data_IF_415660182979
#
_entry.id   IF_415660182979
#
_cell.length_a   1.000
_cell.length_b   1.000
_cell.length_c   1.000
_cell.angle_alpha   90.00
_cell.angle_beta   90.00
_cell.angle_gamma   90.00
#
_symmetry.space_group_name_H-M   'P 1'
#
loop_
_entity.id
_entity.type
_entity.pdbx_description
1 polymer ?
#
# COMPACT_ATOMS: atom_id res chain seq x y z
N UNK A 1 17.70 -19.29 -29.27
CA UNK A 1 16.14 -19.96 -29.28
C UNK A 1 15.07 -19.20 -28.36
N UNK A 2 14.45 -18.35 -29.33
CA UNK A 2 13.43 -16.84 -28.50
C UNK A 2 12.23 -18.42 -28.79
N UNK A 3 11.59 -18.35 -28.20
CA UNK A 3 10.29 -18.99 -27.53
C UNK A 3 9.02 -17.98 -28.04
N UNK A 4 8.64 -17.95 -29.52
CA UNK A 4 7.57 -17.34 -29.66
C UNK A 4 6.20 -17.26 -28.43
N UNK A 5 5.65 -16.71 -28.69
CA UNK A 5 4.57 -16.07 -27.61
C UNK A 5 3.21 -17.00 -28.59
N UNK A 6 3.20 -17.99 -27.15
CA UNK A 6 1.79 -19.04 -28.23
C UNK A 6 0.78 -18.25 -27.97
N UNK A 7 0.14 -17.07 -28.95
CA UNK A 7 -0.84 -16.63 -28.95
C UNK A 7 -2.44 -17.71 -29.08
N UNK A 8 -2.51 -18.36 -28.19
CA UNK A 8 -4.39 -18.61 -28.21
C UNK A 8 -5.09 -18.20 -29.36
N UNK A 9 -5.23 -19.04 -29.96
CA UNK A 9 -6.67 -18.97 -31.29
C UNK A 9 -7.75 -18.22 -30.72
N UNK A 10 -8.54 -17.19 -31.30
CA UNK A 10 -9.86 -16.93 -30.98
C UNK A 10 -10.80 -17.95 -30.72
N UNK A 11 -11.35 -18.28 -29.12
CA UNK A 11 -12.11 -19.59 -29.06
C UNK A 11 -13.60 -18.93 -29.46
N UNK A 12 -14.41 -19.18 -29.87
CA UNK A 12 -15.73 -18.94 -30.35
C UNK A 12 -16.33 -19.80 -29.22
N UNK A 13 -17.05 -19.16 -28.09
CA UNK A 13 -17.69 -19.92 -27.30
C UNK A 13 -19.15 -19.76 -27.25
N UNK A 14 -19.88 -21.18 -27.92
CA UNK A 14 -21.92 -21.27 -27.76
C UNK A 14 -22.68 -20.41 -26.27
N UNK A 15 -23.18 -19.72 -26.06
CA UNK A 15 -23.24 -19.52 -24.62
C UNK A 15 -24.62 -20.59 -24.31
N UNK A 16 -24.48 -22.02 -23.74
CA UNK A 16 -25.31 -22.49 -23.41
C UNK A 16 -25.59 -22.48 -21.75
N UNK A 17 -26.35 -22.26 -21.52
CA UNK A 17 -27.20 -22.03 -20.37
C UNK A 17 -27.04 -23.88 -19.86
N UNK A 18 -26.47 -24.57 -19.84
CA UNK A 18 -26.74 -25.94 -19.05
C UNK A 18 -25.09 -26.46 -18.51
N UNK A 19 -24.93 -26.34 -17.30
CA UNK A 19 -23.85 -26.74 -16.30
C UNK A 19 -22.68 -26.49 -16.43
N UNK A 20 -22.62 -25.68 -15.37
CA UNK A 20 -20.72 -25.41 -15.25
C UNK A 20 -19.72 -26.05 -15.59
N UNK A 21 -18.66 -25.46 -15.85
CA UNK A 21 -17.26 -25.83 -16.10
C UNK A 21 -16.41 -24.54 -16.34
N UNK A 22 -16.28 -23.61 -17.47
CA UNK A 22 -15.76 -22.14 -17.31
C UNK A 22 -16.54 -20.93 -17.74
N UNK A 23 -17.37 -21.07 -18.32
CA UNK A 23 -18.16 -19.72 -19.04
C UNK A 23 -19.09 -18.73 -17.93
N UNK A 24 -19.18 -19.76 -16.59
CA UNK A 24 -20.03 -19.22 -15.46
C UNK A 24 -19.30 -18.58 -14.69
N UNK A 25 -18.01 -18.07 -14.69
CA UNK A 25 -17.00 -17.88 -13.69
C UNK A 25 -17.15 -16.05 -14.23
N UNK A 26 -17.43 -15.86 -15.38
CA UNK A 26 -17.50 -14.47 -15.97
C UNK A 26 -18.88 -14.08 -16.20
N UNK A 27 -19.96 -14.48 -16.52
CA UNK A 27 -21.15 -14.23 -16.62
C UNK A 27 -21.92 -14.73 -15.21
N UNK A 28 -22.09 -14.59 -14.17
CA UNK A 28 -23.09 -14.87 -13.12
C UNK A 28 -24.54 -15.81 -14.02
N UNK A 29 -24.86 -16.90 -13.32
CA UNK A 29 -26.03 -17.34 -13.85
C UNK A 29 -27.17 -16.84 -13.78
N UNK A 30 -26.75 -15.56 -13.03
CA UNK A 30 -28.34 -14.30 -13.57
C UNK A 30 -28.35 -12.93 -13.86
N UNK A 31 -27.03 -13.03 -14.66
CA UNK A 31 -26.71 -12.34 -15.78
C UNK A 31 -27.16 -12.01 -16.75
N UNK A 32 -28.42 -11.29 -17.50
CA UNK A 32 -28.58 -11.49 -19.15
C UNK A 32 -27.34 -11.35 -19.98
N UNK A 33 -27.64 -11.66 -21.10
CA UNK A 33 -26.15 -11.39 -22.05
C UNK A 33 -26.34 -10.47 -22.45
N UNK A 34 -24.68 -9.50 -22.39
CA UNK A 34 -24.27 -8.16 -22.00
C UNK A 34 -25.43 -7.46 -23.30
N UNK A 35 -25.98 -6.15 -23.29
CA UNK A 35 -26.62 -5.41 -24.52
C UNK A 35 -25.47 -5.50 -25.39
N UNK A 36 -26.12 -5.67 -26.60
CA UNK A 36 -25.49 -5.93 -28.18
C UNK A 36 -24.30 -4.69 -28.43
N UNK A 37 -23.75 -3.74 -27.55
CA UNK A 37 -22.51 -3.17 -27.83
C UNK A 37 -21.57 -3.19 -26.31
N UNK A 38 -21.85 -4.11 -25.46
CA UNK A 38 -20.97 -4.33 -24.45
C UNK A 38 -19.20 -4.67 -24.59
N UNK A 39 -18.34 -3.89 -24.75
CA UNK A 39 -16.99 -4.97 -24.56
C UNK A 39 -16.70 -4.98 -22.96
N UNK A 40 -16.55 -6.31 -22.77
CA UNK A 40 -15.74 -6.35 -21.18
C UNK A 40 -14.24 -7.11 -21.42
N UNK A 41 -13.93 -5.91 -20.68
CA UNK A 41 -12.10 -6.59 -20.48
C UNK A 41 -12.15 -6.79 -18.54
N UNK A 42 -11.51 -7.78 -18.57
CA UNK A 42 -11.72 -8.81 -17.27
C UNK A 42 -9.80 -9.20 -16.63
N UNK A 43 -9.44 -9.21 -15.88
CA UNK A 43 -8.21 -9.38 -15.91
C UNK A 43 -8.59 -10.76 -14.30
N UNK A 44 -8.01 -11.59 -14.67
CA UNK A 44 -7.94 -13.31 -13.87
C UNK A 44 -7.14 -13.98 -13.72
N UNK A 45 -7.02 -14.78 -12.95
CA UNK A 45 -6.33 -15.76 -12.11
C UNK A 45 -6.57 -16.75 -12.60
N UNK A 46 -6.05 -17.98 -13.28
CA UNK A 46 -6.10 -19.18 -13.35
C UNK A 46 -5.65 -20.19 -12.84
N UNK A 47 -5.68 -21.17 -12.15
CA UNK A 47 -5.28 -22.35 -11.91
C UNK A 47 -5.54 -23.26 -12.57
N UNK A 48 -4.99 -24.67 -12.01
CA UNK A 48 -5.14 -26.15 -12.92
C UNK A 48 -6.33 -26.46 -11.82
N UNK A 49 -6.55 -26.12 -11.17
CA UNK A 49 -8.53 -26.26 -10.13
C UNK A 49 -9.77 -25.42 -10.50
N UNK A 50 -9.37 -24.45 -11.20
CA UNK A 50 -10.13 -23.65 -11.63
C UNK A 50 -10.86 -24.44 -13.29
N UNK A 51 -10.50 -25.62 -13.83
CA UNK A 51 -10.91 -26.06 -15.19
C UNK A 51 -11.06 -27.42 -14.96
N UNK A 52 -12.55 -27.40 -15.49
CA UNK A 52 -12.75 -29.02 -15.21
C UNK A 52 -12.26 -30.34 -16.16
N UNK A 53 -11.51 -30.90 -15.36
CA UNK A 53 -11.39 -32.47 -16.18
C UNK A 53 -9.42 -32.17 -16.50
N UNK A 54 -8.88 -31.29 -16.19
CA UNK A 54 -7.60 -31.54 -15.91
C UNK A 54 -6.79 -32.37 -14.80
N UNK A 55 -5.26 -33.21 -14.81
CA UNK A 55 -4.93 -33.20 -13.59
C UNK A 55 -4.81 -32.33 -12.79
N UNK A 56 -4.04 -32.69 -11.68
CA UNK A 56 -3.35 -31.51 -10.68
C UNK A 56 -2.11 -31.63 -11.01
N UNK A 57 -1.86 -32.12 -12.37
CA UNK A 57 -0.21 -31.46 -13.06
C UNK A 57 -1.30 -30.07 -13.57
N UNK A 58 -0.59 -29.06 -13.32
CA UNK A 58 -0.65 -27.37 -13.45
C UNK A 58 0.53 -26.91 -13.36
N UNK A 59 0.71 -25.60 -13.24
CA UNK A 59 2.11 -24.78 -13.42
C UNK A 59 1.68 -24.26 -11.88
N UNK A 60 3.27 -24.19 -11.41
CA UNK A 60 3.10 -24.10 -10.14
C UNK A 60 3.15 -22.46 -9.51
N UNK A 61 2.93 -21.74 -10.13
CA UNK A 61 2.35 -20.27 -10.03
C UNK A 61 1.26 -20.21 -11.00
N UNK A 62 0.31 -19.34 -10.60
CA UNK A 62 -1.42 -19.14 -11.27
C UNK A 62 -0.72 -18.23 -12.24
N UNK A 63 -1.75 -18.43 -13.52
CA UNK A 63 -1.37 -17.51 -14.91
C UNK A 63 -2.14 -16.40 -15.18
N UNK A 64 -2.04 -15.34 -14.85
CA UNK A 64 -3.20 -14.37 -15.24
C UNK A 64 -2.97 -14.33 -16.71
N UNK A 65 -5.01 -13.24 -16.70
CA UNK A 65 -5.31 -13.58 -18.34
C UNK A 65 -6.29 -12.05 -18.52
N UNK A 66 -5.89 -11.57 -19.54
CA UNK A 66 -6.84 -10.56 -19.88
C UNK A 66 -7.89 -11.08 -20.72
N UNK A 67 -9.31 -11.08 -20.18
CA UNK A 67 -9.92 -11.61 -21.11
C UNK A 67 -10.49 -10.60 -21.74
N UNK A 68 -10.77 -10.60 -23.10
CA UNK A 68 -11.85 -9.39 -24.16
C UNK A 68 -13.21 -10.43 -24.55
N UNK A 69 -14.36 -9.74 -23.90
CA UNK A 69 -15.66 -10.63 -24.20
C UNK A 69 -16.11 -9.49 -25.49
N UNK A 70 -17.03 -9.90 -26.40
CA UNK A 70 -17.72 -9.34 -27.38
C UNK A 70 -18.93 -10.14 -28.20
N UNK A 71 -20.19 -9.88 -27.89
CA UNK A 71 -21.33 -10.14 -28.18
C UNK A 71 -21.13 -10.30 -30.45
N UNK A 72 -21.54 -11.29 -30.80
CA UNK A 72 -21.45 -11.47 -32.38
C UNK A 72 -22.55 -11.15 -32.66
N UNK A 73 -23.33 -10.35 -33.79
CA UNK A 73 -24.44 -10.00 -34.03
C UNK A 73 -25.10 -10.96 -34.87
N UNK A 74 -24.58 -12.15 -34.94
CA UNK A 74 -24.98 -13.97 -35.31
C UNK A 74 -25.14 -14.53 -34.53
N UNK A 75 -25.82 -15.73 -35.00
CA UNK A 75 -26.25 -17.22 -34.28
C UNK A 75 -25.52 -18.20 -35.18
N UNK A 76 -25.17 -18.96 -33.93
CA UNK A 76 -24.73 -20.48 -34.50
C UNK A 76 -25.27 -21.39 -33.86
N UNK A 77 -26.72 -22.34 -34.85
CA UNK A 77 -27.74 -23.12 -34.25
C UNK A 77 -28.82 -22.68 -32.94
N UNK A 78 -28.88 -21.22 -33.72
CA UNK A 78 -30.23 -20.44 -32.87
C UNK A 78 -29.68 -20.06 -31.58
N UNK A 79 -28.37 -20.33 -30.84
CA UNK A 79 -27.90 -20.09 -30.03
C UNK A 79 -27.23 -18.46 -30.26
N UNK A 80 -26.89 -17.86 -29.04
CA UNK A 80 -26.01 -16.37 -29.20
C UNK A 80 -25.06 -16.86 -28.99
N UNK A 81 -23.83 -16.00 -29.48
CA UNK A 81 -21.92 -16.39 -29.37
C UNK A 81 -21.46 -15.03 -29.08
N UNK A 82 -20.63 -15.45 -28.49
CA UNK A 82 -19.41 -14.41 -27.94
C UNK A 82 -18.16 -14.42 -28.46
N UNK A 83 -17.33 -13.62 -28.82
CA UNK A 83 -15.65 -13.90 -29.47
C UNK A 83 -15.49 -13.49 -27.77
N UNK A 84 -14.54 -14.78 -27.55
CA UNK A 84 -13.86 -14.62 -26.08
C UNK A 84 -11.92 -14.55 -26.64
N UNK A 85 -11.89 -13.21 -26.41
CA UNK A 85 -10.02 -13.64 -26.58
C UNK A 85 -9.47 -13.47 -25.16
N UNK A 86 -8.92 -14.41 -25.18
CA UNK A 86 -8.17 -14.69 -23.66
C UNK A 86 -6.49 -14.13 -23.96
N UNK A 87 -6.06 -13.52 -23.21
CA UNK A 87 -4.17 -12.91 -23.72
C UNK A 87 -3.78 -13.74 -22.29
N UNK A 88 -2.88 -14.34 -22.23
CA UNK A 88 -1.78 -14.32 -21.00
C UNK A 88 -0.84 -12.85 -20.79
N UNK A 89 -1.25 -12.75 -19.34
CA UNK A 89 -0.45 -11.30 -19.04
C UNK A 89 0.32 -11.11 -17.90
N UNK A 90 0.79 -12.75 -17.71
CA UNK A 90 1.57 -13.11 -16.10
C UNK A 90 2.36 -12.49 -16.14
N UNK A 91 3.73 -12.09 -17.16
CA UNK A 91 4.58 -11.50 -17.61
C UNK A 91 4.75 -9.93 -16.91
N UNK A 92 3.21 -9.56 -17.66
CA UNK A 92 3.16 -8.03 -17.37
C UNK A 92 2.62 -7.98 -16.37
N UNK A 93 2.20 -8.50 -15.31
CA UNK A 93 1.17 -8.63 -14.04
C UNK A 93 2.52 -8.65 -13.45
N UNK A 94 3.41 -9.83 -13.12
CA UNK A 94 4.65 -9.68 -12.77
C UNK A 94 5.28 -8.95 -12.51
N UNK A 95 5.80 -8.34 -13.17
CA UNK A 95 6.38 -6.80 -13.92
C UNK A 95 5.91 -5.76 -13.44
N UNK A 96 4.59 -5.52 -13.18
CA UNK A 96 3.99 -4.50 -12.67
C UNK A 96 3.97 -4.91 -11.50
N UNK A 97 3.71 -6.07 -10.69
CA UNK A 97 3.73 -6.14 -9.03
C UNK A 97 5.01 -6.16 -8.44
N UNK A 98 6.21 -6.41 -9.39
CA UNK A 98 7.46 -6.73 -9.22
C UNK A 98 7.81 -4.53 -9.25
N UNK A 99 7.70 -3.73 -10.03
CA UNK A 99 7.72 -2.45 -10.40
C UNK A 99 7.29 -1.67 -9.04
N UNK A 100 5.76 -1.85 -8.53
CA UNK A 100 5.13 -1.48 -7.85
C UNK A 100 6.07 -2.00 -6.27
N UNK A 101 6.09 -3.53 -6.44
CA UNK A 101 7.35 -3.38 -4.81
C UNK A 101 8.44 -2.67 -5.28
N UNK A 102 9.36 -2.32 -6.10
CA UNK A 102 10.26 -1.86 -6.41
C UNK A 102 10.24 0.01 -6.50
N UNK A 103 8.80 0.25 -6.29
CA UNK A 103 8.34 1.60 -5.50
C UNK A 103 8.36 1.71 -4.24
N UNK A 104 8.73 1.25 -3.37
CA UNK A 104 8.32 1.47 -2.01
C UNK A 104 8.60 2.16 -0.81
N UNK A 105 9.55 3.39 -1.89
CA UNK A 105 10.12 4.15 -1.33
C UNK A 105 9.46 5.89 -1.31
N UNK A 106 9.38 6.75 -0.82
CA UNK A 106 8.77 8.20 -1.04
C UNK A 106 10.14 9.13 -2.06
N UNK A 107 9.21 9.38 -3.12
CA UNK A 107 10.59 10.06 -3.90
C UNK A 107 11.87 11.29 -3.46
N UNK A 108 10.97 11.77 -2.50
CA UNK A 108 11.86 12.73 -2.07
C UNK A 108 12.99 12.67 -1.20
N UNK A 109 12.52 11.83 -0.09
CA UNK A 109 12.92 10.91 1.32
C UNK A 109 13.61 10.31 1.07
N UNK A 110 13.68 9.53 0.14
CA UNK A 110 13.65 7.92 0.12
C UNK A 110 13.43 7.15 1.72
N UNK A 111 12.55 7.63 2.13
CA UNK A 111 12.06 6.73 3.16
C UNK A 111 10.94 5.89 2.67
N UNK A 112 10.17 4.92 3.46
CA UNK A 112 9.25 4.40 2.89
C UNK A 112 7.98 5.20 2.45
N UNK A 113 6.87 4.56 1.69
CA UNK A 113 6.16 5.03 1.65
C UNK A 113 4.70 4.16 1.99
N UNK A 114 3.55 4.84 2.71
CA UNK A 114 2.21 4.55 2.84
C UNK A 114 2.19 3.38 2.68
N UNK A 115 1.88 2.64 1.58
CA UNK A 115 1.78 1.39 1.58
C UNK A 115 2.99 0.46 1.95
N UNK A 116 3.90 0.43 1.64
CA UNK A 116 5.11 0.17 2.31
C UNK A 116 4.93 -0.53 4.14
N UNK A 117 4.56 0.91 4.42
CA UNK A 117 4.16 0.67 5.65
C UNK A 117 3.13 0.20 6.45
N UNK A 118 1.68 0.03 5.61
CA UNK A 118 0.91 -0.83 5.86
C UNK A 118 0.83 -2.14 5.73
N UNK A 119 2.20 -2.88 4.55
CA UNK A 119 1.84 -4.20 4.92
C UNK A 119 2.72 -4.69 6.13
N UNK A 120 4.19 -3.52 6.60
CA UNK A 120 4.88 -4.48 7.52
C UNK A 120 4.35 -3.90 8.65
N UNK A 121 2.95 -3.11 8.88
CA UNK A 121 2.22 -2.43 9.90
C UNK A 121 1.31 -3.85 10.31
N UNK A 122 0.77 -4.54 9.27
CA UNK A 122 -0.21 -5.47 8.90
C UNK A 122 0.54 -7.27 9.81
N UNK A 123 1.69 -7.33 9.55
CA UNK A 123 2.74 -8.63 9.76
C UNK A 123 2.95 -8.19 11.02
N UNK A 124 3.24 -7.04 11.38
CA UNK A 124 4.21 -6.82 13.01
C UNK A 124 2.61 -6.43 14.10
N UNK A 125 1.18 -6.74 13.46
CA UNK A 125 0.41 -6.24 14.51
C UNK A 125 0.16 -8.09 14.85
N UNK A 126 0.20 -8.59 13.53
CA UNK A 126 -0.03 -10.01 13.76
C UNK A 126 1.02 -10.83 14.33
N UNK A 127 2.05 -10.34 14.49
CA UNK A 127 3.50 -10.85 15.29
C UNK A 127 2.81 -10.39 16.83
N UNK A 128 2.79 -9.02 16.97
CA UNK A 128 2.16 -8.52 18.67
C UNK A 128 1.13 -9.32 19.02
N UNK A 129 0.75 -9.47 18.23
CA UNK A 129 -1.28 -10.23 19.17
C UNK A 129 -0.78 -11.68 19.12
N UNK A 130 0.09 -12.31 18.41
CA UNK A 130 0.26 -13.96 18.33
C UNK A 130 1.56 -14.20 19.25
N UNK A 131 2.78 -13.45 19.47
CA UNK A 131 3.79 -13.91 20.31
C UNK A 131 4.67 -12.63 21.65
N UNK A 132 3.01 -11.90 21.42
CA UNK A 132 3.54 -10.67 22.77
C UNK A 132 4.99 -10.02 22.77
N UNK A 133 5.27 -10.18 21.30
CA UNK A 133 6.31 -8.90 20.99
C UNK A 133 5.57 -7.01 20.72
N UNK A 134 6.11 -6.71 21.62
CA UNK A 134 5.70 -5.34 22.01
C UNK A 134 6.02 -4.62 20.33
N UNK A 135 5.25 -3.58 19.83
CA UNK A 135 6.01 -2.80 18.63
C UNK A 135 4.73 -1.69 19.06
N UNK A 136 5.78 -0.21 19.10
CA UNK A 136 5.34 1.07 18.94
C UNK A 136 5.38 1.44 17.56
N UNK A 137 4.56 2.51 17.70
CA UNK A 137 4.13 3.52 16.84
C UNK A 137 4.33 5.18 17.08
N UNK A 138 5.21 5.44 16.23
CA UNK A 138 5.56 6.81 16.56
C UNK A 138 5.02 7.71 14.98
N UNK A 139 3.87 8.34 15.12
CA UNK A 139 3.90 9.43 14.09
C UNK A 139 4.44 11.03 14.86
N UNK A 140 4.61 11.95 13.38
CA UNK A 140 4.81 13.30 13.78
C UNK A 140 4.49 13.68 12.76
N UNK A 141 4.33 14.94 12.93
CA UNK A 141 4.36 15.98 11.62
C UNK A 141 5.23 17.58 11.61
N UNK A 142 5.44 18.34 11.22
CA UNK A 142 6.24 18.98 11.14
C UNK A 142 5.66 20.48 11.26
N UNK A 143 5.63 21.11 12.38
CA UNK A 143 4.74 22.35 13.15
C UNK A 143 5.37 23.38 12.23
N UNK A 144 4.54 24.27 11.42
CA UNK A 144 4.82 25.60 10.74
C UNK A 144 5.38 25.44 9.08
N UNK A 145 5.74 24.27 8.81
CA UNK A 145 6.05 24.09 7.62
C UNK A 145 5.63 24.92 6.31
N UNK A 146 4.40 25.04 6.49
CA UNK A 146 3.16 25.55 5.28
C UNK A 146 3.77 27.02 5.58
N UNK A 147 4.04 27.70 6.44
CA UNK A 147 4.27 28.87 6.77
C UNK A 147 5.69 29.17 6.44
N UNK A 148 6.02 28.18 6.51
CA UNK A 148 7.55 28.27 6.09
C UNK A 148 7.82 28.34 3.99
N UNK A 149 7.32 27.64 3.84
CA UNK A 149 6.98 27.06 2.40
C UNK A 149 6.34 28.78 2.05
N UNK A 150 5.23 29.41 2.24
CA UNK A 150 4.88 30.46 1.90
C UNK A 150 5.67 31.81 2.06
N UNK A 151 6.77 31.45 3.22
CA UNK A 151 7.47 32.68 3.07
C UNK A 151 9.05 32.47 2.32
N UNK A 152 9.14 31.45 2.67
CA UNK A 152 10.85 30.82 1.61
C UNK A 152 10.61 30.30 0.67
N UNK A 153 9.74 29.72 0.37
CA UNK A 153 9.29 29.04 -0.85
C UNK A 153 9.79 27.07 -0.90
N UNK A 154 8.97 26.30 -1.91
CA UNK A 154 8.84 25.22 -1.62
C UNK A 154 9.68 24.21 -1.68
N UNK A 155 10.87 25.16 -2.28
CA UNK A 155 12.26 24.63 -2.04
C UNK A 155 13.19 23.87 -0.92
N UNK A 156 12.98 24.75 0.74
CA UNK A 156 13.13 24.93 1.61
C UNK A 156 12.27 24.15 2.38
N UNK A 157 10.74 23.88 2.21
CA UNK A 157 10.30 22.91 3.17
C UNK A 157 10.70 20.93 2.27
N UNK A 158 11.11 21.52 0.74
CA UNK A 158 11.61 20.35 0.88
C UNK A 158 12.84 19.63 1.39
N UNK A 159 13.80 20.80 1.59
CA UNK A 159 15.31 20.36 2.64
C UNK A 159 14.75 20.25 3.91
N UNK A 160 13.69 20.35 4.28
CA UNK A 160 13.38 20.52 5.51
C UNK A 160 13.08 19.14 5.89
N UNK A 161 12.17 18.69 5.18
CA UNK A 161 11.64 17.09 4.80
C UNK A 161 12.73 15.90 4.44
N UNK A 162 13.89 16.38 3.58
CA UNK A 162 14.80 15.93 3.12
C UNK A 162 16.06 15.55 4.54
N UNK A 163 15.75 16.71 5.24
CA UNK A 163 16.63 16.51 6.77
C UNK A 163 16.35 15.52 7.88
N UNK A 164 14.82 15.75 8.19
CA UNK A 164 14.18 14.80 9.07
C UNK A 164 14.48 13.87 8.18
N UNK A 165 14.18 13.33 7.13
CA UNK A 165 14.57 11.69 6.88
C UNK A 165 15.62 11.26 6.96
N UNK A 166 17.11 12.18 6.53
CA UNK A 166 18.51 11.82 7.35
C UNK A 166 18.06 11.71 8.60
N UNK A 167 17.92 12.58 9.30
CA UNK A 167 17.78 12.17 11.11
C UNK A 167 16.99 10.84 11.38
N UNK A 168 15.83 10.50 10.51
CA UNK A 168 15.50 9.21 11.07
C UNK A 168 16.42 8.32 10.41
N UNK A 169 17.10 8.21 9.37
CA UNK A 169 18.06 7.49 8.94
C UNK A 169 19.33 6.95 9.45
N UNK A 170 19.56 8.53 9.94
CA UNK A 170 21.00 8.24 10.94
C UNK A 170 20.72 7.48 12.62
N UNK A 171 19.47 8.02 12.56
CA UNK A 171 19.06 8.15 14.20
C UNK A 171 18.25 6.03 14.94
N UNK A 172 17.17 5.79 13.77
CA UNK A 172 16.67 4.48 13.69
C UNK A 172 17.46 3.30 13.68
N UNK A 173 16.91 2.12 13.87
CA UNK A 173 17.82 0.84 13.75
C UNK A 173 17.08 0.48 12.23
N UNK A 174 18.10 -0.43 11.82
CA UNK A 174 17.68 -0.99 11.20
C UNK A 174 16.80 -2.25 11.05
N UNK A 175 16.26 -2.53 11.93
CA UNK A 175 14.67 -3.05 12.30
C UNK A 175 13.36 -2.17 12.17
N UNK A 176 13.97 -0.99 12.80
CA UNK A 176 12.82 0.12 12.99
C UNK A 176 12.38 0.55 11.07
N UNK A 177 11.15 0.65 10.70
CA UNK A 177 10.52 1.42 9.57
C UNK A 177 10.27 3.00 9.97
N UNK A 178 11.17 3.87 8.93
CA UNK A 178 10.44 5.10 8.85
C UNK A 178 9.71 5.51 7.17
N UNK A 179 8.93 6.00 7.71
CA UNK A 179 7.87 6.22 6.17
C UNK A 179 6.95 7.47 6.22
N UNK A 180 7.34 8.17 4.88
CA UNK A 180 6.73 9.34 4.93
C UNK A 180 5.50 9.15 4.15
N UNK A 181 3.84 9.46 5.36
CA UNK A 181 2.40 9.04 4.71
C UNK A 181 2.16 9.82 3.64
N UNK A 182 2.96 11.60 3.41
CA UNK A 182 2.82 12.64 2.48
C UNK A 182 2.62 14.00 3.12
N UNK A 183 3.00 14.68 2.38
CA UNK A 183 3.47 16.57 3.11
C UNK A 183 4.08 16.07 4.00
N UNK A 184 4.05 16.70 4.81
CA UNK A 184 4.77 16.65 6.39
C UNK A 184 4.68 15.94 7.72
N UNK A 185 3.66 14.26 6.91
CA UNK A 185 3.16 13.66 8.11
C UNK A 185 4.29 12.38 7.37
N UNK A 186 4.86 11.84 9.43
CA UNK A 186 5.44 10.45 9.19
C UNK A 186 5.10 9.44 10.01
N UNK A 187 5.54 8.67 10.07
CA UNK A 187 5.51 7.04 10.90
C UNK A 187 7.05 6.82 11.14
N UNK A 188 6.94 6.01 12.18
CA UNK A 188 7.98 5.26 12.97
C UNK A 188 6.87 3.80 12.99
N UNK A 189 7.70 2.96 12.94
CA UNK A 189 7.30 1.68 13.36
C UNK A 189 8.68 1.02 13.38
N UNK A 190 8.34 0.45 15.35
CA UNK A 190 9.32 -0.30 15.86
C UNK A 190 9.37 -0.97 16.10
N UNK A 191 9.02 -2.27 16.03
CA UNK A 191 8.91 -3.57 16.18
C UNK A 191 10.11 -4.03 17.55
N UNK A 192 9.34 -5.12 18.33
CA UNK A 192 10.44 -5.40 19.60
C UNK A 192 10.45 -4.32 20.53
N UNK A 193 9.84 -3.48 20.49
CA UNK A 193 10.22 -1.72 21.32
C UNK A 193 8.76 -1.41 22.51
N UNK A 194 8.64 -1.75 23.21
CA UNK A 194 7.84 -1.39 24.36
C UNK A 194 7.41 0.36 23.97
N UNK A 195 6.55 0.90 25.09
CA UNK A 195 6.02 2.13 25.15
C UNK A 195 7.18 3.31 25.71
N UNK A 196 7.93 2.47 26.71
CA UNK A 196 8.80 3.08 27.23
C UNK A 196 10.15 3.94 26.37
N UNK A 197 10.38 2.46 25.80
CA UNK A 197 11.70 2.48 24.52
C UNK A 197 11.26 3.30 23.88
N UNK A 198 9.91 3.45 23.09
CA UNK A 198 9.30 4.10 22.36
C UNK A 198 9.92 5.50 22.44
N UNK A 199 8.99 6.33 23.53
CA UNK A 199 9.35 7.82 24.17
C UNK A 199 10.89 7.56 24.24
N UNK A 200 11.47 7.28 24.90
CA UNK A 200 13.38 7.75 24.32
C UNK A 200 13.73 7.62 23.01
N UNK A 201 13.44 7.12 22.39
CA UNK A 201 13.63 7.15 20.88
C UNK A 201 12.42 8.29 20.16
N UNK A 202 11.54 8.51 21.05
CA UNK A 202 10.72 9.39 20.48
C UNK A 202 11.62 11.26 20.71
N UNK A 203 12.21 11.25 21.82
CA UNK A 203 12.74 11.97 22.57
C UNK A 203 14.04 12.22 21.89
N UNK A 204 14.74 11.28 21.62
CA UNK A 204 16.20 11.98 20.66
C UNK A 204 15.81 12.00 19.65
N UNK A 205 15.47 11.68 19.00
CA UNK A 205 14.80 12.11 17.29
C UNK A 205 13.87 13.64 17.16
N UNK A 206 13.25 13.79 18.25
CA UNK A 206 12.59 15.26 19.06
C UNK A 206 13.59 16.65 18.84
N UNK A 207 14.62 16.03 19.89
CA UNK A 207 15.72 17.22 20.16
C UNK A 207 17.08 17.00 19.12
N UNK A 208 17.08 16.28 18.25
CA UNK A 208 17.96 15.78 17.16
C UNK A 208 17.50 16.99 16.10
N UNK A 209 15.52 16.70 15.71
CA UNK A 209 14.78 17.52 14.74
C UNK A 209 14.75 19.35 15.40
N UNK A 210 14.94 19.67 16.79
CA UNK A 210 14.88 20.96 17.27
C UNK A 210 16.20 21.85 16.71
N UNK A 211 17.46 20.62 16.73
CA UNK A 211 18.63 21.16 16.79
C UNK A 211 18.79 21.70 15.41
N UNK A 212 18.24 20.65 14.48
CA UNK A 212 18.32 21.00 13.03
C UNK A 212 18.01 21.90 11.99
N UNK A 213 16.78 21.82 12.76
CA UNK A 213 15.61 22.39 12.28
C UNK A 213 15.25 23.89 12.19
N UNK A 214 16.34 24.23 13.18
CA UNK A 214 16.37 25.63 14.04
C UNK A 214 16.89 26.22 12.68
N UNK A 215 17.79 25.92 11.80
CA UNK A 215 18.44 27.07 11.05
C UNK A 215 17.98 27.26 9.75
N UNK A 216 16.53 26.33 9.49
CA UNK A 216 15.45 26.90 8.36
C UNK A 216 14.55 28.30 9.07
N UNK A 217 14.50 28.31 10.20
CA UNK A 217 13.26 28.92 10.90
C UNK A 217 13.56 30.27 10.52
N UNK A 218 12.62 31.05 10.08
CA UNK A 218 12.43 32.52 9.00
C UNK A 218 11.53 33.80 10.53
N UNK A 219 12.32 34.58 10.29
CA UNK A 219 11.57 35.65 11.35
C UNK A 219 11.18 35.16 12.51
N UNK A 220 10.34 35.40 12.74
CA UNK A 220 9.84 34.76 14.54
C UNK A 220 9.06 33.25 13.97
N UNK A 221 8.97 32.50 12.96
CA UNK A 221 8.34 31.39 12.44
C UNK A 221 9.34 30.40 13.15
N UNK A 222 9.51 29.51 14.27
CA UNK A 222 10.22 28.25 14.17
C UNK A 222 10.12 27.02 14.09
N UNK A 223 10.61 26.19 13.04
CA UNK A 223 10.04 24.86 12.67
C UNK A 223 10.50 23.91 13.04
N UNK A 224 9.38 23.38 14.09
CA UNK A 224 9.71 21.99 14.91
C UNK A 224 8.97 20.56 14.75
N UNK A 225 8.47 19.58 15.66
CA UNK A 225 7.79 18.89 15.20
C UNK A 225 6.94 18.62 16.67
N UNK A 226 6.08 18.07 16.18
CA UNK A 226 4.60 17.40 16.99
C UNK A 226 5.10 15.85 16.88
N UNK A 227 4.50 15.01 18.21
CA UNK A 227 4.97 13.92 17.93
C UNK A 227 3.80 12.97 19.13
N UNK A 228 3.05 12.37 18.60
CA UNK A 228 2.31 11.15 19.15
C UNK A 228 2.78 9.60 19.36
N UNK A 229 2.58 9.05 20.29
CA UNK A 229 3.58 8.06 20.79
C UNK A 229 2.73 6.72 21.02
N UNK A 230 2.37 5.64 20.96
CA UNK A 230 1.93 4.68 21.20
C UNK A 230 2.44 3.29 20.75
N UNK A 231 1.79 2.07 21.86
CA UNK A 231 2.27 0.81 21.36
C UNK A 231 1.23 -0.10 21.26
N UNK A 232 1.34 -1.22 20.22
CA UNK A 232 -0.05 -1.94 19.76
C UNK A 232 -0.26 -2.22 20.92
N UNK A 233 -2.01 -2.25 21.66
CA UNK A 233 -2.67 -2.54 22.77
C UNK A 233 -3.22 -4.04 22.37
N UNK A 234 -3.39 -4.84 23.41
CA UNK A 234 -4.31 -5.96 23.30
C UNK A 234 -5.14 -5.77 22.70
N UNK A 235 -6.12 -4.73 23.24
CA UNK A 235 -7.66 -4.86 23.04
C UNK A 235 -7.91 -4.10 21.56
N UNK A 236 -6.49 -3.43 21.00
CA UNK A 236 -6.37 -3.30 19.46
C UNK A 236 -7.68 -4.40 18.46
N UNK A 237 -8.08 -4.11 17.52
CA UNK A 237 -8.95 -5.06 16.57
C UNK A 237 -8.02 -5.05 15.60
N UNK A 238 -7.28 -4.40 15.16
CA UNK A 238 -6.13 -4.02 14.22
C UNK A 238 -5.29 -3.21 14.08
N UNK A 239 -3.95 -3.26 13.14
CA UNK A 239 -3.17 -2.05 13.40
C UNK A 239 -3.75 -0.42 13.00
N UNK A 240 -4.69 -0.46 12.40
CA UNK A 240 -5.10 0.79 12.15
C UNK A 240 -5.94 1.36 13.50
N UNK A 241 -6.82 0.22 14.37
CA UNK A 241 -6.69 0.97 15.77
C UNK A 241 -5.70 1.99 16.29
N UNK A 242 -4.49 1.04 16.35
CA UNK A 242 -3.18 1.48 17.15
C UNK A 242 -2.86 2.91 15.97
N UNK A 243 -3.03 3.25 14.86
CA UNK A 243 -2.59 4.46 13.98
C UNK A 243 -3.46 5.15 14.35
N UNK A 244 -4.63 5.07 14.89
CA UNK A 244 -5.44 6.07 15.02
C UNK A 244 -5.32 6.15 16.79
N UNK A 245 -4.73 6.07 17.19
CA UNK A 245 -4.29 6.43 18.54
C UNK A 245 -2.79 6.98 18.42
N UNK A 246 -2.06 6.51 18.07
CA UNK A 246 -1.19 7.56 17.17
C UNK A 246 -1.18 8.74 16.87
N UNK A 247 -2.06 8.99 16.14
CA UNK A 247 -2.87 10.28 15.61
C UNK A 247 -3.25 10.82 16.46
N UNK A 248 -4.08 10.47 17.50
CA UNK A 248 -4.63 11.24 18.52
C UNK A 248 -3.86 11.75 19.63
N UNK A 249 -2.89 10.88 19.70
CA UNK A 249 -1.78 11.63 20.62
C UNK A 249 -0.71 12.69 19.88
N UNK A 250 -0.50 12.24 18.91
CA UNK A 250 -0.40 13.65 17.83
C UNK A 250 -1.22 14.54 18.06
N UNK A 251 -2.12 14.83 17.42
CA UNK A 251 -3.23 15.49 17.62
C UNK A 251 -3.46 16.33 18.67
N UNK A 252 -3.50 15.91 20.07
CA UNK A 252 -2.87 16.76 21.24
C UNK A 252 -1.60 17.14 21.54
N UNK A 253 -0.80 16.36 21.05
CA UNK A 253 0.12 17.20 20.77
C UNK A 253 0.41 18.58 20.61
N UNK A 254 -0.11 18.71 18.93
CA UNK A 254 -0.43 20.05 18.42
C UNK A 254 -1.44 21.35 18.98
N UNK A 255 -2.50 20.32 19.72
CA UNK A 255 -3.38 21.60 20.95
C UNK A 255 -2.63 21.43 21.67
N UNK A 256 -1.78 20.96 22.35
CA UNK A 256 -1.24 21.44 23.88
C UNK A 256 0.13 22.76 23.66
N UNK A 257 -0.25 23.10 22.22
CA UNK A 257 0.98 23.84 21.88
C UNK A 257 2.03 23.84 21.43
N UNK A 258 2.18 22.23 20.65
CA UNK A 258 3.15 22.15 19.26
C UNK A 258 4.55 21.67 19.93
N UNK A 259 5.61 21.21 19.00
CA UNK A 259 7.12 21.21 19.47
C UNK A 259 6.83 20.17 20.92
N UNK A 260 6.82 19.52 20.94
CA UNK A 260 6.30 18.14 22.42
C UNK A 260 5.56 16.99 21.59
N UNK A 261 6.04 16.17 22.36
CA UNK A 261 5.65 14.39 22.46
C UNK A 261 4.14 14.44 23.48
N UNK A 262 3.73 13.55 23.33
CA UNK A 262 2.37 13.21 23.77
C UNK A 262 2.55 11.48 23.60
N UNK A 263 1.83 10.65 24.66
CA UNK A 263 1.92 9.12 24.85
C UNK A 263 0.37 8.78 24.76
N UNK A 264 -0.13 7.61 24.22
CA UNK A 264 -1.73 7.02 24.44
C UNK A 264 -1.09 5.86 24.58
#
# INVERSE_FOLDING_TARGET
>A
MGRTPVRAPPAIVRCRRRSAGTTAFFLSPDQAPPPRRLHLVEEYELSNRDVKGLTDEGPTEPIWFEGRIQALDFRVDDEEVVLWVASNISERHQLEVRLRELSDTDQLTGLFNRRKLERDLKLHYESAMRYALPTSILMFDLDNLKTINDTRGHHVGDEIIRAVADICRSTLRKTDSACRLGGDEFVVAMPKTDLEQAMRLARRLHECFRQELGQYSAESVVVTASMGVTAIAAEDRSYEDTLKRADRALYDAKNLGKDRIVSA
#
